data_IF_072665170421
#
_entry.id   IF_072665170421
#
_cell.length_a   1.000
_cell.length_b   1.000
_cell.length_c   1.000
_cell.angle_alpha   90.00
_cell.angle_beta   90.00
_cell.angle_gamma   90.00
#
_symmetry.space_group_name_H-M   'P 1'
#
loop_
_entity.id
_entity.type
_entity.pdbx_description
1 polymer ?
#
# COMPACT_ATOMS: atom_id res chain seq x y z
N UNK A 1 11.51 -22.70 -27.50
CA UNK A 1 11.64 -22.41 -26.11
C UNK A 1 10.30 -22.34 -25.24
N UNK A 2 9.87 -23.37 -25.14
CA UNK A 2 8.65 -23.48 -24.10
C UNK A 2 7.94 -22.53 -22.93
N UNK A 3 7.36 -22.05 -22.60
CA UNK A 3 6.60 -20.97 -22.05
C UNK A 3 6.91 -21.34 -20.56
N UNK A 4 7.92 -21.75 -20.28
CA UNK A 4 8.14 -22.33 -18.87
C UNK A 4 7.61 -21.14 -17.35
N UNK A 5 7.93 -19.61 -17.83
CA UNK A 5 7.01 -18.94 -16.76
C UNK A 5 5.39 -19.02 -16.59
N UNK A 6 4.63 -19.43 -17.65
CA UNK A 6 3.35 -19.44 -17.46
C UNK A 6 3.18 -21.07 -16.62
N UNK A 7 3.74 -22.04 -16.74
CA UNK A 7 3.84 -23.11 -16.01
C UNK A 7 3.77 -23.22 -14.66
N UNK A 8 5.26 -22.19 -14.28
CA UNK A 8 5.71 -22.17 -13.10
C UNK A 8 4.68 -21.37 -12.51
N UNK A 9 4.19 -20.59 -13.13
CA UNK A 9 2.70 -19.13 -12.13
C UNK A 9 2.11 -20.41 -12.06
N UNK A 10 1.15 -20.89 -13.43
CA UNK A 10 0.28 -22.00 -12.96
C UNK A 10 0.41 -22.69 -11.70
N UNK A 11 1.47 -23.77 -11.72
CA UNK A 11 1.86 -23.91 -10.66
C UNK A 11 1.90 -23.59 -9.39
N UNK A 12 2.49 -22.18 -9.00
CA UNK A 12 2.50 -21.57 -7.39
C UNK A 12 0.81 -21.26 -7.62
N UNK A 13 0.40 -20.67 -8.56
CA UNK A 13 -1.03 -20.21 -7.98
C UNK A 13 -2.00 -21.44 -7.36
N UNK A 14 -1.96 -22.78 -8.15
CA UNK A 14 -2.00 -23.84 -7.52
C UNK A 14 -1.96 -24.38 -6.39
N UNK A 15 -0.86 -23.94 -5.64
CA UNK A 15 -0.04 -24.55 -4.50
C UNK A 15 -0.16 -23.61 -3.53
N UNK A 16 -0.33 -22.60 -3.60
CA UNK A 16 -0.81 -21.03 -2.77
C UNK A 16 -1.87 -20.57 -2.70
N UNK A 17 -2.61 -21.27 -3.45
CA UNK A 17 -4.04 -20.61 -3.85
C UNK A 17 -4.30 -19.31 -2.85
N UNK A 18 -4.78 -19.65 -1.60
CA UNK A 18 -4.82 -18.51 -0.85
C UNK A 18 -3.77 -17.03 -0.82
N UNK A 19 -2.90 -17.32 -1.40
CA UNK A 19 -1.87 -16.26 -1.39
C UNK A 19 -2.05 -15.31 -2.92
N UNK A 20 -2.35 -15.83 -3.85
CA UNK A 20 -2.96 -15.34 -5.23
C UNK A 20 -4.61 -14.96 -5.30
N UNK A 21 -5.35 -15.47 -4.35
CA UNK A 21 -6.86 -15.11 -4.23
C UNK A 21 -6.91 -13.40 -4.79
N UNK A 22 -8.03 -13.20 -5.37
CA UNK A 22 -8.54 -12.31 -5.78
C UNK A 22 -8.72 -11.64 -4.84
N UNK A 23 -8.25 -10.38 -4.18
CA UNK A 23 -8.49 -9.28 -3.15
C UNK A 23 -7.54 -8.51 -2.83
N UNK A 24 -7.57 -7.68 -1.70
CA UNK A 24 -6.96 -7.04 -0.44
C UNK A 24 -6.12 -8.04 0.47
N UNK A 25 -5.02 -8.01 0.24
CA UNK A 25 -4.36 -8.81 1.30
C UNK A 25 -4.44 -8.00 2.87
N UNK A 26 -4.21 -8.74 4.19
CA UNK A 26 -4.51 -7.82 5.37
C UNK A 26 -3.42 -8.59 6.30
N UNK A 27 -2.26 -7.61 7.11
CA UNK A 27 -1.12 -7.89 7.26
C UNK A 27 -1.82 -8.05 9.36
N UNK A 28 -1.47 -9.25 9.43
CA UNK A 28 -1.90 -9.53 10.98
C UNK A 28 -0.92 -9.03 12.20
N UNK A 29 0.44 -9.46 11.49
CA UNK A 29 1.66 -8.94 12.16
C UNK A 29 1.82 -7.95 13.11
N UNK A 30 1.72 -6.59 12.29
CA UNK A 30 1.79 -5.09 12.58
C UNK A 30 0.61 -4.17 12.49
N UNK A 31 1.11 -3.26 13.14
CA UNK A 31 -0.21 -2.61 13.03
C UNK A 31 0.89 -0.24 12.25
N UNK A 32 0.18 -0.02 11.55
CA UNK A 32 1.37 1.36 11.62
C UNK A 32 0.61 2.43 12.45
N UNK A 33 1.85 3.05 13.46
CA UNK A 33 1.27 3.58 14.51
C UNK A 33 2.22 5.40 13.73
N UNK A 34 1.14 6.00 13.89
CA UNK A 34 1.36 7.69 13.36
C UNK A 34 1.46 8.46 14.89
N UNK A 35 2.06 9.58 15.16
CA UNK A 35 1.93 10.48 16.12
C UNK A 35 1.42 12.01 14.85
N UNK A 36 0.30 12.75 14.78
CA UNK A 36 -0.17 13.62 14.54
C UNK A 36 -0.70 15.10 15.02
N UNK A 37 -0.53 16.20 14.64
CA UNK A 37 -0.90 17.53 14.91
C UNK A 37 -1.80 18.44 14.43
N UNK A 38 -3.17 19.10 14.86
CA UNK A 38 -4.30 18.97 13.95
C UNK A 38 -4.29 19.59 12.95
N UNK A 39 -5.06 19.92 11.62
CA UNK A 39 -5.27 20.74 10.49
C UNK A 39 -6.89 20.00 9.34
N UNK A 40 -7.56 20.68 8.60
CA UNK A 40 -8.90 20.87 8.43
C UNK A 40 -9.35 20.98 6.89
N UNK A 41 -9.49 20.12 6.07
CA UNK A 41 -10.49 20.39 4.34
C UNK A 41 -10.41 19.41 3.38
N UNK A 42 -11.42 19.08 2.20
CA UNK A 42 -12.63 18.67 2.07
C UNK A 42 -12.42 17.06 1.13
N UNK A 43 -14.06 16.99 0.56
CA UNK A 43 -14.13 15.22 0.10
C UNK A 43 -14.07 15.21 -2.03
N UNK A 44 -14.18 14.30 -2.00
CA UNK A 44 -14.22 14.13 -3.44
C UNK A 44 -14.38 12.18 -3.98
N UNK A 45 -15.54 11.57 -4.79
CA UNK A 45 -15.58 10.16 -5.80
C UNK A 45 -16.07 9.49 -5.05
N UNK A 46 -15.98 7.96 -6.18
CA UNK A 46 -16.99 6.66 -6.58
C UNK A 46 -15.61 5.86 -6.42
N UNK A 47 -13.89 6.31 -6.16
CA UNK A 47 -13.27 5.36 -5.62
C UNK A 47 -13.10 4.76 -4.29
N UNK A 48 -13.64 6.61 -3.69
CA UNK A 48 -13.96 5.94 -2.01
C UNK A 48 -15.32 5.15 -1.89
N UNK A 49 -16.06 4.75 -2.89
CA UNK A 49 -16.91 3.90 -2.38
C UNK A 49 -16.65 2.24 -2.33
N UNK A 50 -15.53 1.91 -3.26
CA UNK A 50 -14.64 1.12 -3.43
C UNK A 50 -13.46 0.90 -2.14
N UNK A 51 -13.43 1.95 -1.81
CA UNK A 51 -11.98 1.81 -0.63
C UNK A 51 -13.14 1.79 0.66
N UNK A 52 -14.55 2.37 1.16
CA UNK A 52 -15.46 2.12 1.86
C UNK A 52 -15.75 0.48 1.79
N UNK A 53 -16.14 -0.36 0.42
CA UNK A 53 -17.02 -1.49 0.55
C UNK A 53 -15.73 -2.65 1.13
N UNK A 54 -14.34 -2.14 0.45
CA UNK A 54 -13.16 -3.24 1.12
C UNK A 54 -12.89 -2.49 2.46
N UNK A 55 -13.36 -1.72 3.77
CA UNK A 55 -13.52 -1.36 4.50
C UNK A 55 -11.97 -0.93 5.00
N UNK A 56 -11.22 -0.38 3.84
CA UNK A 56 -9.81 0.91 3.64
C UNK A 56 -10.49 2.14 4.48
N UNK A 57 -11.01 2.51 4.30
CA UNK A 57 -11.76 3.60 4.67
C UNK A 57 -13.25 3.65 5.49
N UNK A 58 -12.90 4.47 6.69
CA UNK A 58 -14.50 4.30 7.24
C UNK A 58 -14.69 5.87 7.63
N UNK A 59 -16.24 5.91 7.70
CA UNK A 59 -16.83 7.34 7.97
C UNK A 59 -16.75 7.33 9.66
N UNK A 60 -16.20 8.12 9.70
CA UNK A 60 -16.41 9.70 11.24
C UNK A 60 -16.59 10.16 10.93
N UNK A 61 -17.36 10.54 12.16
CA UNK A 61 -18.40 12.26 12.32
C UNK A 61 -17.47 12.99 12.41
N UNK A 62 -16.07 12.71 12.79
CA UNK A 62 -15.74 13.92 13.12
C UNK A 62 -14.32 13.82 13.18
N UNK A 63 -13.41 14.64 12.74
CA UNK A 63 -11.95 14.54 12.88
C UNK A 63 -10.86 15.03 12.87
N UNK A 64 -10.17 15.53 14.10
CA UNK A 64 -9.53 16.44 14.16
C UNK A 64 -8.22 17.73 12.83
N UNK A 65 -8.33 15.97 12.09
CA UNK A 65 -7.30 16.01 10.69
C UNK A 65 -7.80 15.56 9.67
N UNK A 66 -7.48 16.56 8.83
CA UNK A 66 -8.04 16.34 7.48
C UNK A 66 -6.81 16.79 5.84
N UNK A 67 -6.95 16.03 4.85
CA UNK A 67 -6.07 16.11 4.18
C UNK A 67 -6.32 16.36 2.76
N UNK A 68 -6.32 17.33 1.91
CA UNK A 68 -6.67 17.22 0.51
C UNK A 68 -6.53 16.05 -0.09
N UNK A 69 -7.73 15.83 -0.82
CA UNK A 69 -7.70 14.55 -2.08
C UNK A 69 -7.72 15.03 -3.16
N UNK A 70 -6.51 14.77 -3.83
CA UNK A 70 -6.54 15.20 -5.24
C UNK A 70 -6.62 13.76 -6.07
N UNK A 71 -7.27 14.14 -7.23
CA UNK A 71 -7.88 12.74 -8.03
C UNK A 71 -6.72 13.11 -9.25
N UNK A 72 -6.16 11.95 -10.14
CA UNK A 72 -5.12 11.69 -10.95
C UNK A 72 -5.41 10.88 -11.45
N UNK A 73 -5.63 11.02 -12.93
CA UNK A 73 -5.66 9.85 -13.97
C UNK A 73 -4.17 9.49 -14.40
N UNK A 74 -4.01 7.88 -14.58
CA UNK A 74 -3.03 7.33 -14.40
C UNK A 74 -3.43 7.25 -16.49
N UNK A 75 -2.32 7.03 -17.05
CA UNK A 75 -2.38 6.59 -18.50
C UNK A 75 -3.04 5.40 -18.76
N UNK A 76 -3.58 4.44 -17.87
CA UNK A 76 -4.51 3.38 -17.99
C UNK A 76 -5.97 3.98 -18.31
N UNK A 77 -6.17 4.97 -17.74
CA UNK A 77 -7.41 5.89 -18.04
C UNK A 77 -8.00 5.77 -16.83
N UNK A 78 -7.54 5.19 -15.78
CA UNK A 78 -7.88 4.53 -14.32
C UNK A 78 -7.83 5.82 -13.43
N UNK A 79 -8.62 6.06 -12.34
CA UNK A 79 -8.59 7.14 -11.17
C UNK A 79 -7.53 6.75 -10.05
N UNK A 80 -6.74 7.70 -9.68
CA UNK A 80 -5.71 7.69 -8.45
C UNK A 80 -6.21 8.52 -7.43
N UNK A 81 -6.87 8.17 -5.90
CA UNK A 81 -6.98 8.92 -5.00
C UNK A 81 -5.64 8.82 -4.64
N UNK A 82 -5.08 10.54 -4.14
CA UNK A 82 -4.17 10.53 -3.35
C UNK A 82 -4.40 11.67 -1.85
N UNK A 83 -4.40 11.49 -0.92
CA UNK A 83 -4.69 12.39 0.00
C UNK A 83 -3.30 13.22 0.01
N UNK A 84 -2.86 14.49 0.32
CA UNK A 84 -2.13 15.41 -0.26
C UNK A 84 -1.61 15.60 1.62
N UNK A 85 -0.70 15.01 1.86
CA UNK A 85 -0.43 14.65 3.38
C UNK A 85 1.06 15.90 3.48
N UNK A 86 1.19 16.86 2.23
CA UNK A 86 2.56 17.89 2.35
C UNK A 86 2.29 19.26 3.16
N UNK A 87 0.46 19.38 3.50
CA UNK A 87 0.17 20.49 3.48
C UNK A 87 -0.45 20.48 4.74
N UNK A 88 0.67 19.23 5.80
CA UNK A 88 0.21 19.41 6.99
C UNK A 88 0.71 18.00 7.92
N UNK A 89 0.56 16.88 7.66
CA UNK A 89 0.29 15.75 7.81
C UNK A 89 2.08 15.67 8.33
N UNK A 90 2.46 15.81 6.73
CA UNK A 90 4.04 15.08 6.76
C UNK A 90 4.58 15.82 8.19
N UNK A 91 4.47 17.03 8.09
CA UNK A 91 5.28 17.84 9.29
C UNK A 91 4.96 17.47 10.57
N UNK A 92 3.83 17.49 10.43
CA UNK A 92 3.41 16.94 12.11
C UNK A 92 3.62 15.62 12.68
N UNK A 93 4.37 14.50 11.56
CA UNK A 93 4.39 13.45 12.37
C UNK A 93 5.90 13.20 12.63
N UNK A 94 6.20 12.43 13.85
CA UNK A 94 7.28 12.30 14.22
C UNK A 94 8.18 11.11 13.05
N UNK A 95 9.48 11.41 12.49
CA UNK A 95 10.17 10.87 11.41
C UNK A 95 10.46 9.72 12.27
N UNK A 96 9.94 8.17 11.74
CA UNK A 96 10.84 6.77 12.22
C UNK A 96 11.66 6.73 10.56
N UNK A 97 12.75 6.80 10.79
CA UNK A 97 13.99 6.57 9.83
C UNK A 97 13.92 5.01 9.95
N UNK A 98 13.59 4.20 8.98
CA UNK A 98 13.46 2.66 8.81
C UNK A 98 14.63 2.71 7.97
N UNK A 99 16.19 1.35 8.00
CA UNK A 99 16.86 1.77 7.75
C UNK A 99 16.61 0.96 6.02
N UNK A 100 17.06 1.25 4.59
CA UNK A 100 16.79 1.01 3.23
C UNK A 100 18.19 0.40 3.05
N UNK A 101 18.10 -1.08 3.02
CA UNK A 101 19.75 -1.46 1.76
C UNK A 101 19.84 -0.91 0.63
N UNK A 102 20.88 -0.48 0.74
CA UNK A 102 21.56 0.03 -0.58
C UNK A 102 21.22 -0.64 -1.66
N UNK A 103 21.15 -0.19 -3.10
CA UNK A 103 20.88 -1.25 -4.02
C UNK A 103 22.01 -1.75 -4.43
N UNK A 104 23.60 -1.12 -4.18
CA UNK A 104 24.76 -2.19 -4.47
C UNK A 104 24.94 -2.99 -3.22
N UNK A 105 24.81 -2.66 -1.82
CA UNK A 105 24.51 -3.94 -1.04
C UNK A 105 23.59 -5.36 -1.46
N UNK A 106 22.30 -4.60 -2.25
CA UNK A 106 21.67 -5.96 -2.39
C UNK A 106 21.99 -6.44 -3.21
N UNK A 107 22.61 -6.11 -4.46
CA UNK A 107 22.88 -6.51 -6.08
C UNK A 107 24.34 -7.50 -5.52
N UNK A 108 24.99 -7.25 -4.10
CA UNK A 108 26.22 -7.78 -4.14
C UNK A 108 26.15 -9.25 -3.36
N UNK A 109 25.09 -9.21 -2.43
CA UNK A 109 24.21 -10.15 -1.91
C UNK A 109 23.65 -10.88 -3.26
N UNK A 110 23.19 -10.52 -4.03
CA UNK A 110 23.02 -11.77 -4.94
C UNK A 110 23.71 -12.03 -5.94
N UNK A 111 24.53 -12.07 -5.64
CA UNK A 111 26.16 -11.99 -6.84
C UNK A 111 26.16 -13.83 -6.40
N UNK A 112 26.33 -14.53 -8.15
CA UNK A 112 26.35 -15.71 -7.89
C UNK A 112 25.42 -16.41 -7.80
N UNK A 113 24.11 -15.70 -8.02
CA UNK A 113 22.07 -16.26 -8.33
C UNK A 113 22.48 -16.79 -9.46
N UNK A 114 22.23 -17.69 -9.99
CA UNK A 114 21.94 -18.49 -11.68
C UNK A 114 20.41 -18.35 -11.73
N UNK A 115 19.41 -17.94 -10.78
CA UNK A 115 17.99 -17.79 -11.34
C UNK A 115 17.66 -16.72 -10.28
N UNK A 116 16.67 -16.42 -10.16
CA UNK A 116 15.58 -15.01 -9.78
C UNK A 116 14.52 -15.17 -9.79
N UNK A 117 13.43 -14.78 -8.71
CA UNK A 117 12.22 -14.21 -9.15
C UNK A 117 11.90 -13.17 -8.39
N UNK A 118 10.79 -12.64 -8.34
CA UNK A 118 10.50 -11.19 -8.33
C UNK A 118 8.84 -11.06 -7.59
N UNK A 119 8.52 -10.85 -6.75
CA UNK A 119 7.36 -10.76 -6.30
C UNK A 119 6.85 -9.44 -5.71
N UNK A 120 5.69 -9.11 -6.46
CA UNK A 120 4.74 -7.78 -6.23
C UNK A 120 3.41 -8.04 -5.32
N UNK A 121 3.58 -7.24 -4.28
CA UNK A 121 2.09 -7.10 -3.51
C UNK A 121 1.91 -6.49 -3.88
N UNK A 122 -0.03 -6.17 -4.33
CA UNK A 122 -0.74 -4.92 -5.21
C UNK A 122 -1.11 -4.89 -3.86
N UNK A 123 -1.33 -2.97 -4.12
CA UNK A 123 -1.83 -1.92 -2.85
C UNK A 123 -1.12 -2.13 -1.11
N UNK A 124 -0.03 -3.04 -1.61
CA UNK A 124 0.66 -3.65 0.14
C UNK A 124 0.95 -2.48 1.04
N UNK A 125 0.29 -1.07 0.82
CA UNK A 125 0.26 -0.09 1.81
C UNK A 125 -1.49 -0.29 2.57
N UNK A 126 -2.03 -0.58 1.81
CA UNK A 126 -3.59 -0.93 2.12
C UNK A 126 -3.66 -2.34 2.96
N UNK A 127 -2.68 -3.02 3.26
CA UNK A 127 -3.28 -4.64 3.96
C UNK A 127 -2.29 -4.03 5.51
N UNK A 128 -1.64 -3.33 5.59
CA UNK A 128 -1.29 -2.81 7.39
C UNK A 128 -2.86 -1.94 7.42
N UNK A 129 -3.30 -1.93 8.67
CA UNK A 129 -4.12 -1.71 9.46
C UNK A 129 -3.45 -0.82 10.33
N UNK A 130 -3.73 0.47 10.43
CA UNK A 130 -3.50 1.85 10.99
C UNK A 130 -3.94 1.44 12.73
N UNK A 131 -3.06 1.91 13.44
CA UNK A 131 -3.31 1.15 14.95
C UNK A 131 -4.22 2.28 15.42
N UNK A 132 -5.09 1.70 16.46
CA UNK A 132 -6.53 2.25 17.05
C UNK A 132 -6.49 3.38 18.05
N UNK A 133 -5.20 3.67 18.34
CA UNK A 133 -4.80 4.87 19.19
C UNK A 133 -4.00 6.12 18.19
N UNK A 134 -4.39 6.01 17.00
CA UNK A 134 -3.62 6.46 15.90
C UNK A 134 -4.96 7.27 14.91
N UNK A 135 -6.07 7.20 15.33
CA UNK A 135 -7.39 6.88 14.29
C UNK A 135 -8.33 7.93 14.78
#
# INVERSE_FOLDING_TARGET
MLDTHSSLTAHLEKVFSTVFTPGLGHCSKSKAKLTPKPKQVRKISTKIDRLVSTQVLTSVGHSEWDAPIVAVQKETGSLRLCADYSTGLNEALEQQQHPLSSPDYIFTKLNGGRYFSQLYLAEAYLHLEVDDDTK
#
